data_IF_521791243801
#
_entry.id   IF_521791243801
#
_cell.length_a   1.000
_cell.length_b   1.000
_cell.length_c   1.000
_cell.angle_alpha   90.00
_cell.angle_beta   90.00
_cell.angle_gamma   90.00
#
_symmetry.space_group_name_H-M   'P 1'
#
loop_
_entity.id
_entity.type
_entity.pdbx_description
1 polymer ?
#
# COMPACT_ATOMS: atom_id res chain seq x y z
N UNK A 1 1.38 6.06 -14.86
CA UNK A 1 0.49 6.30 -15.56
C UNK A 1 -0.63 5.35 -16.56
N UNK A 2 -2.10 5.05 -16.26
CA UNK A 2 -2.40 3.99 -16.06
C UNK A 2 -3.74 4.89 -16.97
N UNK A 3 -4.22 5.78 -16.93
CA UNK A 3 -5.68 6.57 -17.31
C UNK A 3 -6.12 6.22 -19.32
N UNK A 4 -5.02 5.76 -20.05
CA UNK A 4 -6.05 5.27 -21.23
C UNK A 4 -5.66 3.57 -21.24
N UNK A 5 -5.29 3.19 -20.48
CA UNK A 5 -5.48 1.80 -20.80
C UNK A 5 -7.13 1.43 -20.34
N UNK A 6 -7.44 -0.19 -21.26
CA UNK A 6 -8.91 0.36 -21.11
C UNK A 6 -9.36 -1.06 -19.84
N UNK A 7 -9.22 -0.87 -18.96
CA UNK A 7 -8.54 -1.50 -17.40
C UNK A 7 -9.80 -1.21 -16.57
N UNK A 8 -10.77 -2.22 -16.40
CA UNK A 8 -12.39 -2.28 -15.18
C UNK A 8 -12.32 -2.60 -13.99
N UNK A 9 -11.08 -2.90 -13.54
CA UNK A 9 -10.57 -3.34 -12.39
C UNK A 9 -8.81 -3.48 -12.07
N UNK A 10 -8.42 -3.11 -10.94
CA UNK A 10 -7.10 -3.49 -10.67
C UNK A 10 -7.14 -4.54 -9.84
N UNK A 11 -6.59 -5.56 -10.20
CA UNK A 11 -6.37 -6.75 -9.38
C UNK A 11 -6.01 -6.78 -8.18
N UNK A 12 -6.05 -7.76 -6.88
CA UNK A 12 -5.35 -7.39 -5.90
C UNK A 12 -4.06 -8.15 -5.84
N UNK A 13 -3.27 -7.15 -5.26
CA UNK A 13 -1.51 -7.12 -5.42
C UNK A 13 -0.79 -6.75 -6.83
N UNK A 14 -1.66 -6.40 -8.03
CA UNK A 14 -0.83 -5.21 -9.01
C UNK A 14 -0.08 -4.38 -8.30
N UNK A 15 -0.05 -3.62 -7.32
CA UNK A 15 1.09 -2.87 -6.53
C UNK A 15 1.57 -3.52 -5.57
N UNK A 16 1.84 -4.51 -5.31
CA UNK A 16 2.43 -5.10 -4.14
C UNK A 16 3.68 -5.07 -4.88
N UNK A 17 4.80 -4.60 -3.60
CA UNK A 17 6.13 -4.05 -3.59
C UNK A 17 6.38 -2.76 -4.23
N UNK A 18 5.16 -1.82 -4.31
CA UNK A 18 5.70 -0.73 -5.13
C UNK A 18 5.23 0.67 -3.45
N UNK A 19 6.08 0.78 -3.06
CA UNK A 19 6.03 1.53 -1.62
C UNK A 19 6.50 2.62 -1.57
N UNK A 20 6.70 3.66 -3.08
CA UNK A 20 7.23 4.72 -2.69
C UNK A 20 6.52 5.61 -3.86
N UNK A 21 5.47 5.61 -4.06
CA UNK A 21 4.68 5.80 -5.68
C UNK A 21 4.40 7.52 -4.84
N UNK A 22 5.06 8.36 -5.88
CA UNK A 22 4.94 9.50 -5.59
C UNK A 22 3.51 9.92 -6.14
N UNK A 23 3.25 9.34 -7.02
CA UNK A 23 1.77 9.92 -8.16
C UNK A 23 1.56 8.46 -9.12
N UNK A 24 0.27 7.99 -9.34
CA UNK A 24 -0.36 7.28 -9.98
C UNK A 24 -1.79 7.69 -10.20
N UNK A 25 -1.83 7.57 -11.54
CA UNK A 25 -2.92 8.12 -12.27
C UNK A 25 -4.04 7.02 -12.80
N UNK A 26 -4.87 6.75 -12.82
CA UNK A 26 -5.79 5.60 -13.07
C UNK A 26 -7.14 6.18 -13.74
N UNK A 27 -7.89 5.71 -14.28
CA UNK A 27 -8.82 6.16 -15.26
C UNK A 27 -10.00 5.92 -14.13
N UNK A 28 -10.73 7.14 -14.50
CA UNK A 28 -11.74 7.70 -13.70
C UNK A 28 -12.73 6.86 -12.91
N UNK A 29 -12.89 5.70 -13.47
CA UNK A 29 -13.86 4.26 -12.92
C UNK A 29 -12.82 4.20 -12.15
N UNK A 30 -11.76 3.55 -11.82
CA UNK A 30 -10.76 3.43 -11.02
C UNK A 30 -10.81 3.53 -9.85
N UNK A 31 -10.81 2.83 -8.45
CA UNK A 31 -10.12 3.24 -7.25
C UNK A 31 -8.68 3.77 -7.11
N UNK A 32 -8.05 4.60 -6.36
CA UNK A 32 -6.78 4.23 -5.93
C UNK A 32 -6.26 3.39 -5.34
N UNK A 33 -5.52 2.41 -5.85
CA UNK A 33 -5.15 1.20 -4.89
C UNK A 33 -4.99 1.23 -3.58
N UNK A 34 -5.51 0.62 -2.59
CA UNK A 34 -5.61 0.58 -1.62
C UNK A 34 -6.64 2.22 -0.63
N UNK A 35 -7.51 2.41 -1.43
CA UNK A 35 -8.66 3.21 -1.38
C UNK A 35 -7.95 4.64 -0.94
N UNK A 36 -8.77 5.45 -0.68
CA UNK A 36 -8.35 6.83 -0.89
C UNK A 36 -7.44 7.03 0.68
N UNK A 37 -7.82 6.04 1.79
CA UNK A 37 -7.03 6.20 3.05
C UNK A 37 -5.35 5.95 2.81
N UNK A 38 -5.09 5.36 1.47
CA UNK A 38 -3.54 5.21 1.55
C UNK A 38 -2.62 6.02 0.90
N UNK A 39 -3.44 7.10 0.60
CA UNK A 39 -2.84 8.43 -0.51
C UNK A 39 -3.05 10.26 0.46
N UNK A 40 -2.32 10.56 0.26
CA UNK A 40 -2.12 11.83 0.81
C UNK A 40 -3.33 12.74 0.19
N UNK A 41 -3.57 12.40 -1.07
CA UNK A 41 -4.09 13.12 -1.95
C UNK A 41 -5.05 12.36 -2.89
N UNK A 42 -5.91 12.44 -3.20
CA UNK A 42 -7.04 11.69 -4.66
C UNK A 42 -7.77 12.82 -4.75
N UNK A 43 -7.34 13.13 -6.29
CA UNK A 43 -8.18 14.25 -7.44
C UNK A 43 -8.55 13.22 -8.36
N UNK A 44 -9.86 14.11 -9.05
CA UNK A 44 -10.37 13.92 -10.43
C UNK A 44 -10.34 14.83 -11.21
N UNK A 45 -9.60 14.38 -12.27
CA UNK A 45 -8.90 15.01 -13.28
C UNK A 45 -9.13 14.61 -14.71
N UNK A 46 -9.99 15.37 -15.35
CA UNK A 46 -10.74 14.86 -16.55
C UNK A 46 -11.03 13.48 -16.76
N UNK A 47 -10.47 12.95 -17.14
CA UNK A 47 -10.81 11.19 -17.46
C UNK A 47 -10.19 10.62 -16.16
N UNK A 48 -9.42 11.28 -15.58
CA UNK A 48 -8.48 10.13 -14.75
C UNK A 48 -8.73 10.56 -13.06
N UNK A 49 -8.21 9.64 -12.53
CA UNK A 49 -8.50 9.82 -11.03
C UNK A 49 -6.86 9.89 -10.58
N UNK A 50 -6.52 11.00 -9.92
CA UNK A 50 -4.64 10.95 -9.57
C UNK A 50 -4.70 10.80 -8.36
N UNK A 51 -4.19 9.81 -8.06
CA UNK A 51 -3.67 9.46 -6.24
C UNK A 51 -2.15 9.82 -6.00
N UNK A 52 -1.87 10.78 -5.30
CA UNK A 52 -0.95 11.21 -4.81
C UNK A 52 -0.17 10.95 -3.46
N UNK A 53 1.25 11.13 -3.05
CA UNK A 53 1.64 10.63 -2.18
C UNK A 53 0.99 9.47 -1.78
N UNK A 54 1.78 8.31 -1.58
CA UNK A 54 1.31 7.28 -1.42
C UNK A 54 1.74 6.95 0.36
N UNK A 55 0.96 7.08 1.51
CA UNK A 55 1.12 6.77 2.40
C UNK A 55 1.79 5.66 3.30
N UNK A 56 2.52 5.58 4.75
CA UNK A 56 2.95 4.39 5.03
C UNK A 56 1.95 3.88 6.13
N UNK A 57 1.44 3.24 6.32
CA UNK A 57 0.75 2.23 6.88
C UNK A 57 1.06 2.03 7.78
N UNK A 58 2.29 1.72 8.22
CA UNK A 58 3.03 1.83 9.59
C UNK A 58 3.15 2.95 10.21
N UNK A 59 2.86 3.70 9.67
CA UNK A 59 3.19 5.29 10.61
C UNK A 59 2.15 5.83 11.33
N UNK A 60 0.53 4.85 11.44
CA UNK A 60 -0.39 4.84 12.17
C UNK A 60 -0.03 4.80 14.17
N UNK A 61 -0.77 6.27 14.35
CA UNK A 61 -0.93 5.63 16.17
C UNK A 61 -2.61 5.65 16.68
N UNK A 62 -3.29 4.77 16.05
CA UNK A 62 -4.26 4.56 16.39
C UNK A 62 -4.26 3.17 17.04
N UNK A 63 -5.09 2.80 17.97
CA UNK A 63 -4.84 1.09 18.60
C UNK A 63 -5.36 -0.10 17.80
N UNK A 64 -4.82 0.05 16.56
CA UNK A 64 -4.08 -0.89 15.86
C UNK A 64 -2.74 -1.01 15.43
N UNK A 65 -2.08 -1.03 16.36
CA UNK A 65 -0.77 -1.76 15.71
C UNK A 65 -1.15 -2.95 15.09
N UNK A 66 -0.70 -3.08 13.67
CA UNK A 66 -0.49 -3.70 12.77
C UNK A 66 -0.40 -5.28 13.50
N UNK A 67 -0.97 -6.40 13.48
CA UNK A 67 -0.52 -7.25 14.47
C UNK A 67 0.78 -8.19 13.76
N UNK A 68 1.80 -7.88 13.96
CA UNK A 68 2.50 -8.42 13.37
C UNK A 68 2.97 -9.00 14.48
N UNK A 69 3.58 -10.99 14.64
CA UNK A 69 3.99 -11.34 15.61
C UNK A 69 5.19 -10.68 16.45
N UNK A 70 5.24 -11.45 17.30
CA UNK A 70 6.61 -11.02 17.77
C UNK A 70 8.28 -11.38 17.17
N UNK A 71 8.93 -10.21 17.28
CA UNK A 71 10.18 -10.28 16.76
C UNK A 71 9.76 -9.99 15.52
N UNK A 72 8.81 -9.69 14.41
CA UNK A 72 8.52 -8.79 13.48
C UNK A 72 8.32 -7.57 13.23
N UNK A 73 8.59 -6.49 12.66
CA UNK A 73 8.07 -5.18 12.34
C UNK A 73 6.86 -4.73 11.29
N UNK A 74 6.20 -3.83 11.24
CA UNK A 74 5.64 -3.29 10.58
C UNK A 74 6.00 -2.65 9.31
N UNK A 75 6.55 -3.55 8.06
CA UNK A 75 6.93 -2.57 6.90
C UNK A 75 5.59 -2.72 5.80
N UNK A 76 5.59 -1.52 5.35
CA UNK A 76 4.83 -1.32 3.67
C UNK A 76 5.14 -2.02 2.69
N UNK A 77 3.78 -2.78 2.19
CA UNK A 77 4.18 -3.71 0.82
C UNK A 77 3.40 -2.83 -0.18
N UNK A 78 3.03 -1.89 -0.18
CA UNK A 78 1.88 -1.30 -1.60
C UNK A 78 1.44 -0.54 -0.85
N UNK A 79 0.62 0.10 -1.75
CA UNK A 79 -0.77 1.44 -1.40
C UNK A 79 -1.83 0.51 -0.62
N UNK A 80 -1.86 0.94 0.50
CA UNK A 80 -3.28 0.09 1.66
C UNK A 80 -2.46 -1.11 2.36
N UNK A 81 -1.14 -1.67 1.87
CA UNK A 81 -0.55 -3.51 1.93
C UNK A 81 0.37 -3.10 2.90
N UNK A 82 0.60 -3.94 3.31
CA UNK A 82 1.44 -4.26 4.53
C UNK A 82 1.60 -5.36 4.65
N UNK A 83 3.21 -5.57 5.63
CA UNK A 83 4.03 -6.61 5.17
C UNK A 83 4.45 -6.92 7.11
N UNK A 84 4.85 -8.00 7.59
CA UNK A 84 5.53 -8.18 8.83
C UNK A 84 6.57 -8.87 8.61
N UNK A 85 7.86 -8.85 8.12
CA UNK A 85 9.21 -9.25 7.82
C UNK A 85 9.78 -8.97 9.53
N UNK A 86 10.53 -10.26 9.74
CA UNK A 86 11.21 -10.60 11.34
C UNK A 86 12.40 -9.66 10.87
N UNK A 87 12.30 -9.21 12.23
CA UNK A 87 13.53 -8.54 13.06
C UNK A 87 14.97 -8.88 12.88
N UNK A 88 15.55 -8.74 12.58
CA UNK A 88 17.20 -9.42 12.75
C UNK A 88 17.00 -8.94 13.80
N UNK A 89 17.76 -10.21 14.48
CA UNK A 89 18.58 -11.66 13.77
C UNK A 89 17.32 -12.42 13.70
N UNK A 90 16.02 -12.62 13.82
CA UNK A 90 15.28 -13.62 13.93
C UNK A 90 15.01 -14.02 12.63
N UNK A 91 14.03 -15.17 12.47
CA UNK A 91 13.79 -15.99 10.88
C UNK A 91 12.83 -16.89 11.13
N UNK A 92 12.31 -17.50 10.05
CA UNK A 92 11.65 -18.54 10.36
C UNK A 92 9.94 -18.24 10.33
N UNK A 93 8.91 -19.21 10.18
CA UNK A 93 8.05 -19.35 10.95
C UNK A 93 7.51 -18.45 12.32
N UNK A 94 6.84 -17.46 11.98
CA UNK A 94 6.68 -16.69 13.16
C UNK A 94 7.62 -16.11 13.57
N UNK A 95 8.38 -15.81 13.12
CA UNK A 95 10.37 -15.07 14.01
C UNK A 95 10.34 -15.70 15.02
N UNK A 96 10.67 -16.69 14.82
CA UNK A 96 11.06 -17.67 16.51
C UNK A 96 12.77 -18.48 16.42
N UNK A 97 13.41 -18.59 15.39
CA UNK A 97 14.32 -18.35 15.44
C UNK A 97 15.60 -17.28 15.40
N UNK A 98 16.78 -17.71 15.60
CA UNK A 98 17.38 -16.63 15.72
C UNK A 98 18.65 -17.02 15.11
#
# INVERSE_FOLDING_TARGET
DLTENPLTALPNGSFLGFTHLQCLAVPLALECPGGSSAWEEVTADGSSRLCQGQRNPCNGSGELAWPCPENAVCAPAGPGLVQCPCDSPFHGYKCLRE
#
